data_IF_808241767966
#
_entry.id   IF_808241767966
#
_cell.length_a   1.000
_cell.length_b   1.000
_cell.length_c   1.000
_cell.angle_alpha   90.00
_cell.angle_beta   90.00
_cell.angle_gamma   90.00
#
_symmetry.space_group_name_H-M   'P 1'
#
loop_
_entity.id
_entity.type
_entity.pdbx_description
1 polymer ?
#
# COMPACT_ATOMS: atom_id res chain seq x y z
N UNK A 1 16.02 -11.98 -6.71
CA UNK A 1 15.11 -10.92 -5.66
C UNK A 1 16.30 -10.59 -4.76
N UNK A 2 17.35 -9.22 -4.89
CA UNK A 2 18.33 -8.79 -4.04
C UNK A 2 17.91 -8.36 -2.95
N UNK A 3 17.59 -8.61 -1.48
CA UNK A 3 16.84 -8.15 -0.53
C UNK A 3 17.67 -6.95 0.21
N UNK A 4 16.85 -5.65 -0.44
CA UNK A 4 17.37 -4.21 0.08
C UNK A 4 17.07 -4.40 1.39
N UNK A 5 18.33 -4.11 2.65
CA UNK A 5 17.96 -4.30 4.04
C UNK A 5 17.36 -2.95 4.17
N UNK A 6 16.70 -2.94 5.37
CA UNK A 6 15.76 -1.59 5.57
C UNK A 6 16.44 -1.48 6.89
N UNK A 7 17.42 -0.62 6.74
CA UNK A 7 18.15 -0.01 8.07
C UNK A 7 17.42 0.62 8.97
N UNK A 8 16.64 -0.01 10.16
CA UNK A 8 16.28 0.68 11.25
C UNK A 8 17.08 1.24 12.17
N UNK A 9 16.91 2.75 12.54
CA UNK A 9 18.02 3.22 13.86
C UNK A 9 17.06 2.68 15.00
N UNK A 10 16.06 2.62 15.56
CA UNK A 10 15.23 2.24 16.67
C UNK A 10 14.59 0.97 16.46
N UNK A 11 14.35 0.60 17.81
CA UNK A 11 14.15 -0.92 18.05
C UNK A 11 12.48 -0.77 18.91
N UNK A 12 11.33 -1.60 19.12
CA UNK A 12 10.69 -1.84 20.16
C UNK A 12 9.91 -3.14 19.83
N UNK A 13 9.63 -3.49 21.20
CA UNK A 13 9.11 -4.84 21.48
C UNK A 13 7.56 -4.54 21.04
N UNK A 14 6.96 -6.00 20.53
CA UNK A 14 5.83 -6.25 19.99
C UNK A 14 4.48 -5.47 20.82
N UNK A 15 4.96 -5.83 22.44
CA UNK A 15 4.25 -5.80 23.72
C UNK A 15 4.46 -4.19 23.74
N UNK A 16 5.12 -3.28 23.50
CA UNK A 16 5.01 -1.90 23.82
C UNK A 16 4.64 -1.17 22.61
N UNK A 17 4.78 -2.02 21.15
CA UNK A 17 4.41 -1.40 20.12
C UNK A 17 2.71 -1.18 20.15
N UNK A 18 1.70 -2.42 20.44
CA UNK A 18 0.44 -2.53 20.98
C UNK A 18 -0.07 -1.02 21.54
N UNK A 19 0.59 -0.12 22.22
CA UNK A 19 0.03 0.22 23.63
C UNK A 19 0.57 1.91 22.82
N UNK A 20 1.70 1.98 21.69
CA UNK A 20 2.27 2.95 21.10
C UNK A 20 2.52 3.31 19.81
N UNK A 21 1.61 2.48 19.48
CA UNK A 21 1.67 2.78 17.66
C UNK A 21 1.81 3.95 16.96
N UNK A 22 0.57 4.77 17.33
CA UNK A 22 0.35 6.24 17.19
C UNK A 22 2.11 7.05 17.25
N UNK A 23 2.12 6.60 18.13
CA UNK A 23 3.62 7.68 18.61
C UNK A 23 4.86 7.00 17.68
N UNK A 24 4.97 5.36 17.37
CA UNK A 24 5.97 5.14 16.74
C UNK A 24 5.74 5.55 15.18
N UNK A 25 4.34 5.86 14.59
CA UNK A 25 3.78 6.30 12.74
C UNK A 25 4.58 7.37 13.25
N UNK A 26 4.86 8.77 13.97
CA UNK A 26 5.43 10.22 14.03
C UNK A 26 6.36 9.70 13.76
N UNK A 27 7.57 8.57 13.95
CA UNK A 27 8.69 9.05 13.97
C UNK A 27 9.51 9.05 13.04
N UNK A 28 10.11 9.86 12.41
CA UNK A 28 10.89 10.11 11.13
C UNK A 28 11.46 8.51 11.02
N UNK A 29 11.26 8.18 9.81
CA UNK A 29 12.07 6.58 9.66
C UNK A 29 11.41 5.16 9.79
N UNK A 30 11.89 4.07 10.22
CA UNK A 30 11.91 2.90 9.88
C UNK A 30 12.20 2.66 11.53
N UNK A 31 11.33 1.34 12.01
CA UNK A 31 11.33 1.05 13.95
C UNK A 31 11.16 -0.50 13.52
N UNK A 32 11.86 -1.20 13.58
CA UNK A 32 12.14 -2.32 13.50
C UNK A 32 11.71 -2.88 15.17
N UNK A 33 10.20 -4.04 14.91
CA UNK A 33 9.26 -4.10 16.04
C UNK A 33 10.49 -5.94 16.23
N UNK A 34 10.49 -5.99 17.65
CA UNK A 34 11.10 -7.48 18.34
C UNK A 34 9.90 -8.04 18.81
N UNK A 35 9.61 -9.35 18.67
CA UNK A 35 9.26 -10.40 19.50
C UNK A 35 10.32 -11.61 19.78
N UNK A 36 10.44 -11.82 21.36
CA UNK A 36 11.58 -12.54 21.99
C UNK A 36 12.73 -12.13 21.62
N UNK A 37 12.97 -10.89 21.31
CA UNK A 37 14.30 -9.63 21.18
C UNK A 37 14.73 -10.60 19.33
N UNK A 38 14.15 -10.78 18.75
CA UNK A 38 14.53 -11.31 17.48
C UNK A 38 12.99 -10.39 16.55
N UNK A 39 13.88 -9.77 15.47
CA UNK A 39 13.03 -8.79 14.47
C UNK A 39 11.97 -9.49 13.49
N UNK A 40 10.91 -9.36 14.20
CA UNK A 40 9.72 -9.64 13.41
C UNK A 40 9.03 -8.61 12.47
N UNK A 41 9.26 -7.62 12.38
CA UNK A 41 9.35 -6.94 11.41
C UNK A 41 9.48 -5.69 11.26
N UNK A 42 8.99 -4.61 10.84
CA UNK A 42 9.24 -3.27 11.29
C UNK A 42 7.56 -2.37 10.30
N UNK A 43 7.88 -1.13 11.59
CA UNK A 43 6.85 -0.45 10.97
C UNK A 43 7.46 0.91 10.88
N UNK A 44 6.91 1.31 9.40
CA UNK A 44 6.76 2.72 8.72
C UNK A 44 6.43 3.98 8.74
N UNK A 45 6.32 4.63 8.49
CA UNK A 45 4.68 5.98 7.90
C UNK A 45 4.93 5.70 6.90
N UNK A 46 3.68 6.38 6.09
CA UNK A 46 2.55 6.29 4.78
C UNK A 46 4.23 6.85 3.91
N UNK A 47 4.67 8.18 3.98
CA UNK A 47 5.65 8.51 3.31
C UNK A 47 6.69 7.63 2.46
N UNK A 48 7.43 6.95 3.60
CA UNK A 48 8.35 6.06 3.48
C UNK A 48 8.23 4.92 2.50
N UNK A 49 7.04 4.12 3.15
CA UNK A 49 5.83 3.01 2.62
C UNK A 49 5.74 3.75 1.06
N UNK A 50 5.09 5.26 0.77
CA UNK A 50 5.18 5.88 -0.55
C UNK A 50 6.08 5.69 -1.37
N UNK A 51 7.54 6.12 -0.92
CA UNK A 51 9.14 6.18 -1.50
C UNK A 51 9.84 4.82 -1.71
N UNK A 52 9.69 3.93 -0.78
CA UNK A 52 10.08 2.34 -1.20
C UNK A 52 9.14 1.47 -2.11
N UNK A 53 7.82 1.43 -2.42
CA UNK A 53 6.78 1.42 -3.44
C UNK A 53 7.49 1.53 -4.79
N UNK A 54 7.69 3.25 -4.62
CA UNK A 54 8.01 3.81 -5.92
C UNK A 54 9.41 3.51 -6.57
N UNK A 55 10.46 3.12 -5.44
CA UNK A 55 11.76 2.78 -5.91
C UNK A 55 11.67 1.00 -6.83
N UNK A 56 10.50 0.72 -5.76
CA UNK A 56 10.70 -0.90 -6.37
C UNK A 56 10.00 -0.84 -8.03
N UNK A 57 8.98 -0.35 -8.28
CA UNK A 57 8.32 0.33 -9.46
C UNK A 57 9.23 0.59 -10.40
N UNK A 58 10.26 1.44 -10.03
CA UNK A 58 11.30 2.06 -10.82
C UNK A 58 12.42 0.86 -11.17
N UNK A 59 12.82 -0.08 -9.85
CA UNK A 59 14.01 -1.03 -10.17
C UNK A 59 13.58 -2.14 -11.37
N UNK A 60 12.03 -2.69 -10.86
CA UNK A 60 11.20 -3.73 -11.74
C UNK A 60 9.98 -3.19 -12.35
N UNK A 61 10.86 -3.12 -13.76
CA UNK A 61 8.70 -2.70 -14.40
C UNK A 61 7.98 -3.19 -14.65
N UNK A 62 7.63 -4.81 -13.98
CA UNK A 62 6.81 -5.74 -13.90
C UNK A 62 6.14 -5.63 -12.90
N UNK A 63 6.77 -4.78 -11.22
CA UNK A 63 6.55 -4.87 -10.26
C UNK A 63 5.50 -3.38 -10.28
N UNK A 64 4.39 -3.25 -9.86
CA UNK A 64 3.23 -2.60 -9.82
C UNK A 64 2.68 -2.56 -9.02
N UNK A 65 2.14 -1.38 -8.03
CA UNK A 65 1.50 -1.95 -6.35
C UNK A 65 -0.06 -1.90 -7.05
N UNK A 66 -0.43 -3.00 -6.89
CA UNK A 66 -1.99 -3.00 -7.01
C UNK A 66 -3.09 -2.38 -6.51
N UNK A 67 -2.42 -1.67 -5.03
CA UNK A 67 -3.07 -0.77 -4.27
C UNK A 67 -2.59 0.89 -4.22
N UNK A 68 -2.54 0.98 -5.70
CA UNK A 68 -2.57 2.72 -5.68
C UNK A 68 -3.22 2.89 -7.03
N UNK A 69 -4.28 2.91 -7.59
CA UNK A 69 -4.73 3.35 -9.02
C UNK A 69 -4.20 4.46 -9.10
N UNK A 70 -3.44 4.68 -9.88
CA UNK A 70 -2.35 6.14 -10.28
C UNK A 70 -3.75 6.92 -10.61
N UNK A 71 -3.58 8.48 -11.00
CA UNK A 71 -4.44 9.18 -11.62
C UNK A 71 -4.68 8.61 -13.13
N UNK A 72 -3.91 8.66 -13.70
CA UNK A 72 -4.21 7.71 -14.83
C UNK A 72 -4.98 6.43 -15.28
N UNK A 73 -5.36 5.37 -14.16
CA UNK A 73 -5.53 4.14 -14.06
C UNK A 73 -7.07 4.36 -14.04
N UNK A 74 -7.38 5.50 -12.18
CA UNK A 74 -8.44 5.88 -12.38
C UNK A 74 -9.24 6.46 -13.67
N UNK A 75 -8.46 7.39 -14.61
CA UNK A 75 -9.30 7.53 -15.44
C UNK A 75 -9.27 6.72 -16.90
N UNK A 76 -8.59 6.04 -16.94
CA UNK A 76 -8.47 4.68 -17.82
C UNK A 76 -10.24 3.99 -17.20
N UNK A 77 -10.43 3.49 -15.92
CA UNK A 77 -11.39 3.27 -15.28
C UNK A 77 -12.31 3.92 -15.44
N UNK A 78 -12.47 5.20 -15.24
CA UNK A 78 -13.81 5.95 -15.61
C UNK A 78 -14.38 6.38 -17.10
N UNK A 79 -13.16 6.29 -17.65
CA UNK A 79 -13.42 6.41 -19.27
C UNK A 79 -14.39 4.78 -19.79
N UNK A 80 -13.74 3.89 -19.34
CA UNK A 80 -14.43 2.55 -19.51
C UNK A 80 -15.84 2.17 -19.43
N UNK A 81 -16.05 3.00 -17.99
CA UNK A 81 -17.38 2.89 -17.25
C UNK A 81 -18.29 4.11 -18.32
N UNK A 82 -17.58 5.05 -18.16
CA UNK A 82 -18.57 5.92 -18.84
C UNK A 82 -19.33 5.35 -20.48
N UNK A 83 -18.06 4.78 -21.59
CA UNK A 83 -18.37 3.87 -22.69
C UNK A 83 -19.17 2.95 -22.43
N UNK A 84 -19.20 2.34 -21.10
CA UNK A 84 -20.36 1.00 -20.84
C UNK A 84 -21.62 1.45 -20.29
N UNK A 85 -21.57 2.11 -19.68
CA UNK A 85 -22.67 2.85 -19.55
C UNK A 85 -23.91 3.69 -20.83
N UNK A 86 -22.61 4.22 -21.46
CA UNK A 86 -23.58 4.95 -23.07
C UNK A 86 -23.76 3.84 -23.69
N UNK A 87 -23.31 2.70 -23.71
CA UNK A 87 -23.83 1.87 -24.46
C UNK A 87 -24.81 0.31 -23.79
N UNK A 88 -24.70 0.63 -22.81
CA UNK A 88 -25.91 -0.46 -22.07
C UNK A 88 -27.40 -0.30 -22.48
N UNK A 89 -28.07 -1.48 -22.66
CA UNK A 89 -29.56 -1.66 -22.59
C UNK A 89 -30.22 -1.20 -21.26
N UNK A 90 -31.33 -0.42 -21.15
CA UNK A 90 -32.49 -0.29 -20.32
C UNK A 90 -32.53 -1.59 -19.08
N UNK A 91 -32.61 -2.46 -19.64
CA UNK A 91 -32.61 -3.61 -19.00
C UNK A 91 -31.52 -4.00 -18.21
N UNK A 92 -30.11 -3.67 -18.91
CA UNK A 92 -29.01 -4.05 -17.95
C UNK A 92 -28.64 -2.58 -16.93
N UNK A 93 -29.16 -1.81 -17.41
CA UNK A 93 -29.03 -0.61 -16.26
C UNK A 93 -29.73 -0.82 -15.21
N UNK A 94 -31.27 -1.46 -15.34
CA UNK A 94 -32.00 -1.96 -14.29
C UNK A 94 -31.56 -2.92 -13.32
N UNK A 95 -30.73 -4.07 -13.73
CA UNK A 95 -30.21 -5.05 -13.26
C UNK A 95 -29.03 -4.94 -11.96
N UNK A 96 -29.84 -4.91 -11.51
CA UNK A 96 -28.81 -4.39 -9.45
C UNK A 96 -28.56 -6.02 -9.51
N UNK A 97 -27.51 -7.53 -9.63
CA UNK A 97 -27.42 -7.90 -8.67
C UNK A 97 -26.04 -8.07 -7.95
N UNK A 98 -27.01 -7.76 -6.02
CA UNK A 98 -25.78 -7.10 -5.30
C UNK A 98 -25.38 -9.07 -5.30
N UNK A 99 -23.61 -9.17 -5.16
CA UNK A 99 -23.50 -10.23 -4.93
C UNK A 99 -22.37 -9.99 -3.85
#
# INVERSE_FOLDING_TARGET
MNIQALLAEETISITKLRSQLAKVLQRPGPVAVLSNNETAGYVINAEVFARLVAAAEKGEPGIRAQFQPTSARLREITGRSAELLANASPEQLDEFEAH
#
